data_IF_947887222892
#
_entry.id   IF_947887222892
#
_cell.length_a   1.000
_cell.length_b   1.000
_cell.length_c   1.000
_cell.angle_alpha   90.00
_cell.angle_beta   90.00
_cell.angle_gamma   90.00
#
_symmetry.space_group_name_H-M   'P 1'
#
loop_
_entity.id
_entity.type
_entity.pdbx_description
1 polymer ?
#
# COMPACT_ATOMS: atom_id res chain seq x y z
N UNK A 1 -35.84 -30.80 -45.18
CA UNK A 1 -34.27 -31.63 -44.49
C UNK A 1 -33.14 -30.64 -44.65
N UNK A 2 -33.04 -29.72 -46.11
CA UNK A 2 -31.75 -29.31 -46.22
C UNK A 2 -31.59 -27.76 -45.50
N UNK A 3 -32.67 -27.00 -45.07
CA UNK A 3 -33.23 -25.67 -44.27
C UNK A 3 -32.40 -25.37 -42.96
N UNK A 4 -32.90 -26.46 -42.53
CA UNK A 4 -32.28 -27.11 -40.90
C UNK A 4 -31.02 -27.17 -40.69
N UNK A 5 -30.18 -27.75 -41.82
CA UNK A 5 -28.62 -27.81 -41.56
C UNK A 5 -27.93 -26.93 -41.69
N UNK A 6 -28.37 -25.90 -42.27
CA UNK A 6 -27.82 -24.42 -42.94
C UNK A 6 -27.73 -23.54 -42.05
N UNK A 7 -29.00 -23.61 -41.09
CA UNK A 7 -29.12 -22.99 -39.57
C UNK A 7 -28.07 -23.23 -38.57
N UNK A 8 -28.29 -24.57 -38.41
CA UNK A 8 -27.21 -24.93 -37.24
C UNK A 8 -26.04 -24.65 -37.79
N UNK A 9 -25.23 -24.64 -39.32
CA UNK A 9 -24.22 -24.75 -39.46
C UNK A 9 -23.50 -23.07 -39.20
N UNK A 10 -25.01 -22.14 -39.86
CA UNK A 10 -24.56 -20.55 -38.84
C UNK A 10 -24.31 -20.56 -37.71
N UNK A 11 -25.59 -20.95 -37.02
CA UNK A 11 -24.99 -20.74 -35.12
C UNK A 11 -24.14 -21.13 -34.71
N UNK A 12 -23.46 -22.62 -35.08
CA UNK A 12 -22.52 -23.29 -34.99
C UNK A 12 -21.44 -22.51 -35.07
N UNK A 13 -21.38 -21.70 -36.50
CA UNK A 13 -19.92 -20.47 -37.01
C UNK A 13 -20.24 -19.45 -36.28
N UNK A 14 -21.20 -18.97 -35.55
CA UNK A 14 -21.70 -17.55 -34.99
C UNK A 14 -21.17 -17.77 -33.63
N UNK A 15 -21.05 -19.27 -32.75
CA UNK A 15 -20.68 -19.57 -31.23
C UNK A 15 -19.44 -19.72 -31.16
N UNK A 16 -18.70 -20.63 -32.91
CA UNK A 16 -17.22 -20.82 -32.34
C UNK A 16 -16.15 -19.41 -32.98
N UNK A 17 -17.06 -17.93 -33.57
CA UNK A 17 -16.67 -16.81 -33.43
C UNK A 17 -16.80 -15.75 -32.41
N UNK A 18 -17.51 -16.20 -31.69
CA UNK A 18 -17.44 -15.38 -30.28
C UNK A 18 -16.87 -16.53 -29.27
N UNK A 19 -16.66 -17.44 -29.01
CA UNK A 19 -15.79 -18.12 -28.65
C UNK A 19 -14.19 -17.86 -28.79
N UNK A 20 -14.03 -17.43 -29.59
CA UNK A 20 -12.74 -16.92 -30.35
C UNK A 20 -12.11 -14.86 -29.95
N UNK A 21 -13.44 -14.63 -29.58
CA UNK A 21 -12.82 -13.26 -29.35
C UNK A 21 -13.35 -13.17 -27.86
N UNK A 22 -13.44 -14.21 -26.80
CA UNK A 22 -12.90 -14.06 -25.26
C UNK A 22 -11.30 -13.46 -25.87
N UNK A 23 -11.21 -11.72 -25.82
CA UNK A 23 -10.12 -11.70 -25.91
C UNK A 23 -9.58 -12.00 -24.52
N UNK A 24 -8.90 -12.00 -23.89
CA UNK A 24 -8.04 -12.26 -22.43
C UNK A 24 -8.25 -10.85 -22.36
N UNK A 25 -9.41 -10.35 -21.39
CA UNK A 25 -9.84 -9.02 -20.47
C UNK A 25 -8.59 -9.59 -19.27
N UNK A 26 -7.41 -9.53 -19.52
CA UNK A 26 -6.66 -9.56 -18.65
C UNK A 26 -6.95 -8.44 -17.94
N UNK A 27 -7.43 -8.64 -16.50
CA UNK A 27 -7.47 -7.05 -15.41
C UNK A 27 -6.66 -6.41 -15.94
N UNK A 28 -6.11 -5.33 -16.20
CA UNK A 28 -5.47 -4.50 -15.90
C UNK A 28 -5.13 -4.20 -14.53
N UNK A 29 -4.07 -5.13 -14.35
CA UNK A 29 -3.32 -4.85 -12.59
C UNK A 29 -3.72 -3.10 -12.55
N UNK A 30 -4.28 -2.44 -11.62
CA UNK A 30 -3.88 -1.11 -11.23
C UNK A 30 -2.22 -0.99 -11.14
N UNK A 31 -1.85 0.11 -11.56
CA UNK A 31 -0.62 0.63 -11.43
C UNK A 31 0.41 -0.16 -12.28
N UNK A 32 -0.17 -1.15 -12.89
CA UNK A 32 0.76 -1.80 -13.97
C UNK A 32 2.24 -0.86 -14.65
N UNK A 33 1.71 0.62 -14.84
CA UNK A 33 2.65 1.44 -15.68
C UNK A 33 3.44 1.83 -14.92
N UNK A 34 3.94 2.04 -13.24
CA UNK A 34 4.35 2.40 -12.65
C UNK A 34 5.30 1.20 -11.48
N UNK A 35 5.00 -0.50 -11.88
CA UNK A 35 5.66 -1.10 -11.33
C UNK A 35 5.59 -2.58 -12.05
N UNK A 36 5.63 -2.76 -13.02
CA UNK A 36 5.58 -3.66 -14.17
C UNK A 36 6.88 -3.83 -14.63
N UNK A 37 7.51 -2.91 -14.72
CA UNK A 37 9.21 -2.81 -15.26
C UNK A 37 9.90 -2.02 -14.54
N UNK A 38 11.02 -2.26 -14.09
CA UNK A 38 12.37 -1.03 -13.35
C UNK A 38 11.91 -0.27 -14.07
N UNK A 39 12.18 1.02 -13.42
CA UNK A 39 12.29 2.34 -14.31
C UNK A 39 12.77 3.40 -12.94
N UNK A 40 12.96 4.70 -13.27
CA UNK A 40 13.07 5.75 -12.48
C UNK A 40 11.70 6.69 -12.75
N UNK A 41 10.67 6.88 -12.21
CA UNK A 41 9.36 7.96 -12.43
C UNK A 41 10.02 9.18 -11.73
N UNK A 42 9.63 10.09 -12.65
CA UNK A 42 9.97 11.41 -12.13
C UNK A 42 8.51 11.99 -11.59
N UNK A 43 8.47 12.87 -10.78
CA UNK A 43 7.74 13.41 -10.18
C UNK A 43 7.68 14.77 -9.65
N UNK A 44 6.78 15.45 -10.58
CA UNK A 44 7.00 17.12 -9.89
C UNK A 44 5.95 17.63 -9.22
N UNK A 45 6.12 18.25 -8.11
CA UNK A 45 4.92 19.16 -7.37
C UNK A 45 5.18 20.28 -7.59
N UNK A 46 3.88 21.10 -7.57
CA UNK A 46 3.99 22.61 -8.03
C UNK A 46 3.07 23.17 -6.93
N UNK A 47 3.68 23.75 -6.07
CA UNK A 47 3.03 24.10 -4.06
C UNK A 47 2.50 25.51 -4.85
N UNK A 48 1.38 26.16 -5.10
CA UNK A 48 0.61 27.37 -5.02
C UNK A 48 1.29 28.21 -4.16
N UNK A 49 1.29 27.25 -2.47
CA UNK A 49 1.41 28.15 -1.31
C UNK A 49 2.94 28.36 -1.60
N UNK A 50 3.64 29.86 -0.62
CA UNK A 50 5.23 30.12 -0.65
C UNK A 50 5.68 29.30 0.54
N UNK A 51 5.09 29.33 1.17
CA UNK A 51 5.39 28.55 2.41
C UNK A 51 4.95 27.33 2.62
N UNK A 52 5.01 26.36 1.73
CA UNK A 52 4.44 24.94 1.48
C UNK A 52 5.48 23.93 2.25
N UNK A 53 6.75 24.52 2.53
CA UNK A 53 7.73 23.73 3.55
C UNK A 53 7.74 23.78 4.58
N UNK A 54 7.33 24.90 5.26
CA UNK A 54 6.55 25.09 6.82
C UNK A 54 5.40 24.59 7.20
N UNK A 55 4.12 24.79 5.85
CA UNK A 55 2.79 24.05 6.27
C UNK A 55 3.39 22.73 6.45
N UNK A 56 3.94 22.08 5.68
CA UNK A 56 4.01 20.40 5.45
C UNK A 56 4.72 19.76 6.83
N UNK A 57 5.88 20.75 6.99
CA UNK A 57 6.55 20.39 8.46
C UNK A 57 5.20 20.30 10.12
N UNK A 58 4.90 21.91 9.98
CA UNK A 58 3.62 21.79 11.02
C UNK A 58 2.85 20.99 10.93
N UNK A 59 2.14 20.79 9.63
CA UNK A 59 1.30 19.14 9.88
C UNK A 59 1.74 17.75 10.25
N UNK A 60 2.89 17.77 10.30
CA UNK A 60 3.38 16.71 10.27
C UNK A 60 3.56 16.59 11.71
N UNK A 61 4.40 17.79 12.58
CA UNK A 61 4.35 18.00 14.03
C UNK A 61 3.28 18.02 15.06
N UNK A 62 2.09 18.54 14.23
CA UNK A 62 0.84 18.52 14.79
C UNK A 62 -0.41 17.78 14.03
N UNK A 63 0.39 16.98 13.66
CA UNK A 63 -0.66 15.66 13.57
C UNK A 63 -1.53 15.04 14.91
N UNK A 64 -2.94 15.16 14.45
CA UNK A 64 -3.20 14.51 15.96
C UNK A 64 -3.68 13.29 15.47
N UNK A 65 -4.18 12.50 16.62
CA UNK A 65 -4.74 11.14 16.29
C UNK A 65 -5.53 10.69 15.48
N UNK A 66 -6.36 11.75 14.89
CA UNK A 66 -7.58 10.92 13.85
C UNK A 66 -7.51 12.21 12.64
N UNK A 67 -5.84 12.52 12.37
CA UNK A 67 -5.57 13.28 10.93
C UNK A 67 -4.58 13.83 10.37
N UNK A 68 -4.45 13.09 9.31
CA UNK A 68 -3.26 14.09 8.27
C UNK A 68 -4.20 14.44 7.43
N UNK A 69 -2.91 15.77 8.13
CA UNK A 69 -3.25 16.93 7.05
C UNK A 69 -2.31 17.14 6.35
N UNK A 70 -3.20 16.99 4.92
CA UNK A 70 -2.47 16.97 3.68
C UNK A 70 -2.77 18.72 2.91
N UNK A 71 -1.38 19.33 2.08
CA UNK A 71 -1.97 20.65 1.39
C UNK A 71 -1.59 20.17 -0.08
N UNK A 72 -2.72 21.02 -0.99
CA UNK A 72 -2.56 20.86 -2.16
C UNK A 72 -1.45 21.20 -3.35
N UNK A 73 -1.48 20.14 -3.93
CA UNK A 73 0.18 20.58 -5.29
C UNK A 73 -0.45 20.08 -6.47
N UNK A 74 0.35 20.57 -7.60
CA UNK A 74 -0.36 20.35 -8.43
C UNK A 74 0.63 19.07 -8.96
N UNK A 75 0.48 18.14 -9.74
CA UNK A 75 1.25 16.73 -9.81
C UNK A 75 1.77 16.71 -11.28
N UNK A 76 2.89 16.87 -11.68
CA UNK A 76 3.40 16.20 -12.81
C UNK A 76 4.25 15.02 -12.61
N UNK A 77 3.92 13.65 -13.72
CA UNK A 77 3.73 12.63 -13.00
C UNK A 77 4.61 11.89 -14.81
N UNK A 78 6.26 11.74 -14.83
CA UNK A 78 6.30 11.33 -16.50
C UNK A 78 7.12 9.85 -15.74
N UNK A 79 6.56 8.41 -16.65
CA UNK A 79 7.34 7.46 -16.64
C UNK A 79 7.53 6.98 -18.02
N UNK A 80 7.56 5.46 -17.91
CA UNK A 80 7.99 5.07 -19.42
C UNK A 80 6.72 5.08 -20.39
N UNK A 81 5.31 5.60 -20.21
CA UNK A 81 3.56 5.54 -20.95
C UNK A 81 3.81 6.91 -21.69
N UNK A 82 4.49 7.77 -20.54
CA UNK A 82 4.49 9.52 -20.91
C UNK A 82 4.37 9.93 -19.59
N UNK A 83 3.99 11.43 -20.23
CA UNK A 83 3.69 12.83 -18.89
C UNK A 83 2.03 12.88 -18.88
N UNK A 84 2.11 12.87 -17.37
CA UNK A 84 0.52 13.20 -17.26
C UNK A 84 0.41 14.02 -16.18
N UNK A 85 -0.72 14.54 -15.89
CA UNK A 85 -0.87 15.93 -14.89
C UNK A 85 -1.75 15.94 -14.11
N UNK A 86 -1.83 15.88 -12.72
CA UNK A 86 -3.11 15.92 -11.85
C UNK A 86 -3.16 17.82 -11.52
N UNK A 87 -4.34 18.21 -11.25
CA UNK A 87 -4.37 19.52 -10.23
C UNK A 87 -4.54 19.00 -9.14
N UNK A 88 -4.20 19.65 -7.56
CA UNK A 88 -4.69 19.26 -6.47
C UNK A 88 -4.49 17.99 -5.77
N UNK A 89 -3.76 17.40 -6.27
CA UNK A 89 -3.22 16.41 -5.17
C UNK A 89 -3.08 16.85 -3.47
N UNK A 90 -3.63 15.53 -2.91
CA UNK A 90 -2.71 15.72 -1.99
C UNK A 90 -1.41 15.86 -1.03
N UNK A 91 -0.71 16.11 -0.60
CA UNK A 91 1.07 16.03 -0.25
C UNK A 91 1.03 16.30 1.59
N UNK A 92 1.51 14.99 1.85
CA UNK A 92 2.05 15.39 3.20
C UNK A 92 3.45 14.55 3.80
N UNK A 93 3.90 14.58 4.72
CA UNK A 93 5.05 14.22 5.17
C UNK A 93 4.66 12.64 5.83
N UNK A 94 5.65 12.07 6.15
CA UNK A 94 5.05 10.63 6.76
C UNK A 94 6.82 10.04 7.18
N UNK A 95 6.12 9.21 8.29
CA UNK A 95 7.77 8.28 8.29
C UNK A 95 7.69 8.88 10.12
N UNK A 96 8.13 8.24 10.80
CA UNK A 96 8.52 7.90 12.08
C UNK A 96 9.60 8.01 12.42
N UNK A 97 10.90 7.23 12.69
CA UNK A 97 12.23 7.22 12.68
C UNK A 97 12.89 8.21 11.41
N UNK A 98 12.28 8.04 10.11
CA UNK A 98 12.74 8.57 8.86
C UNK A 98 12.68 9.63 8.47
N UNK A 99 11.52 10.36 9.39
CA UNK A 99 11.30 12.00 10.04
C UNK A 99 12.64 12.43 10.33
N UNK A 100 13.13 12.31 11.49
CA UNK A 100 14.31 12.51 12.16
C UNK A 100 15.55 12.33 11.19
N UNK A 101 15.55 12.08 10.23
CA UNK A 101 16.83 12.24 9.74
C UNK A 101 17.00 13.32 9.40
N UNK A 102 18.66 13.87 9.50
CA UNK A 102 19.05 15.25 9.31
C UNK A 102 19.13 16.06 8.07
N UNK A 103 18.29 17.53 7.48
CA UNK A 103 17.74 17.82 6.31
C UNK A 103 16.27 17.60 6.14
N UNK A 104 15.67 18.66 5.16
CA UNK A 104 14.79 18.51 4.48
C UNK A 104 14.14 17.41 3.55
N UNK A 105 15.19 16.03 2.83
CA UNK A 105 14.70 14.94 2.24
C UNK A 105 13.74 14.68 3.34
N UNK A 106 12.58 14.53 3.52
CA UNK A 106 11.71 13.50 4.24
C UNK A 106 10.80 12.89 3.26
N UNK A 107 10.66 11.64 3.63
CA UNK A 107 9.49 10.91 3.53
C UNK A 107 7.98 11.24 3.35
N UNK A 108 7.54 11.81 2.21
CA UNK A 108 6.03 12.18 2.37
C UNK A 108 5.06 11.14 1.25
N UNK A 109 4.02 11.13 1.04
CA UNK A 109 2.65 10.64 0.31
C UNK A 109 2.17 11.54 -0.57
N UNK A 110 1.71 10.84 -1.41
CA UNK A 110 0.55 11.27 -2.31
C UNK A 110 -0.66 10.95 -2.27
N UNK A 111 -2.15 12.05 -2.54
CA UNK A 111 -3.22 11.63 -2.26
C UNK A 111 -3.86 11.76 -3.31
N UNK A 112 -3.90 11.08 -4.74
CA UNK A 112 -4.73 11.93 -6.16
C UNK A 112 -5.68 11.98 -5.57
N UNK A 113 -6.92 11.48 -5.09
CA UNK A 113 -8.04 11.78 -4.76
C UNK A 113 -8.39 12.30 -3.51
N UNK A 114 -7.91 13.29 -2.99
CA UNK A 114 -8.05 13.84 -1.71
C UNK A 114 -8.74 15.31 -2.06
N UNK A 115 -7.92 15.80 -2.86
CA UNK A 115 -9.12 17.54 -3.62
C UNK A 115 -10.14 16.97 -4.47
N UNK A 116 -9.66 16.29 -5.26
CA UNK A 116 -10.54 16.14 -6.42
C UNK A 116 -11.19 14.25 -6.82
N UNK A 117 -12.11 13.97 -6.28
CA UNK A 117 -13.06 13.18 -6.01
C UNK A 117 -12.84 12.35 -7.56
N UNK A 118 -12.14 10.72 -7.46
CA UNK A 118 -12.31 9.70 -8.37
C UNK A 118 -10.65 10.06 -9.31
N UNK A 119 -9.97 10.96 -8.75
CA UNK A 119 -8.38 11.59 -8.89
C UNK A 119 -7.09 10.31 -9.07
N UNK A 120 -7.38 9.67 -9.84
CA UNK A 120 -6.11 8.49 -9.80
C UNK A 120 -4.95 8.35 -11.27
N UNK A 121 -3.80 7.59 -10.78
CA UNK A 121 -2.96 7.19 -12.18
C UNK A 121 -3.14 6.15 -11.83
N UNK A 122 -3.50 5.31 -13.11
CA UNK A 122 -3.60 3.50 -13.85
C UNK A 122 -4.24 3.04 -12.40
N UNK A 123 -5.13 3.38 -11.91
CA UNK A 123 -5.90 2.79 -11.13
C UNK A 123 -5.46 3.54 -9.52
N UNK A 124 -4.28 3.56 -9.21
CA UNK A 124 -3.57 4.27 -8.09
C UNK A 124 -3.94 5.28 -7.48
N UNK A 125 -4.60 5.18 -6.13
CA UNK A 125 -5.14 6.15 -5.54
C UNK A 125 -4.12 7.04 -4.85
N UNK A 126 -2.87 6.25 -4.11
CA UNK A 126 -2.14 6.98 -3.24
C UNK A 126 -0.68 6.38 -3.28
N UNK A 127 0.01 7.50 -3.33
CA UNK A 127 1.43 6.76 -3.47
C UNK A 127 2.38 6.90 -1.95
N UNK A 128 3.64 6.09 -1.57
CA UNK A 128 4.46 6.67 -0.93
C UNK A 128 5.88 7.09 -1.19
N UNK A 129 6.16 7.82 -0.88
CA UNK A 129 8.28 8.04 -1.36
C UNK A 129 8.79 8.32 0.14
N UNK A 130 9.83 6.84 -0.24
CA UNK A 130 10.42 6.48 1.07
C UNK A 130 11.62 7.60 1.10
N UNK A 131 12.49 7.94 1.56
CA UNK A 131 13.76 9.02 1.76
C UNK A 131 15.12 8.27 1.94
N UNK A 132 14.63 6.70 1.92
CA UNK A 132 16.04 6.30 2.17
C UNK A 132 17.09 6.29 3.49
N UNK A 133 16.27 6.42 4.46
CA UNK A 133 16.57 6.54 5.90
C UNK A 133 17.64 5.15 6.12
N UNK A 134 18.44 5.28 6.42
CA UNK A 134 19.71 4.10 7.34
C UNK A 134 19.68 3.47 5.64
N UNK A 135 19.42 3.70 4.89
CA UNK A 135 19.78 2.90 3.26
C UNK A 135 20.86 4.00 2.37
N UNK A 136 21.68 4.06 2.53
CA UNK A 136 22.74 4.67 1.45
C UNK A 136 22.75 4.21 -0.19
N UNK A 137 21.66 2.80 -0.28
CA UNK A 137 22.13 2.06 -1.66
C UNK A 137 20.42 2.43 -2.36
N UNK A 138 19.37 3.16 -1.56
CA UNK A 138 18.22 3.04 -1.63
C UNK A 138 17.38 1.88 -2.12
N UNK A 139 17.74 0.42 -2.01
CA UNK A 139 17.78 -0.64 -3.04
C UNK A 139 17.34 -1.60 -1.90
N UNK A 140 17.45 -1.56 -0.17
CA UNK A 140 17.06 -2.52 0.22
C UNK A 140 15.43 -2.54 0.12
N UNK A 141 14.57 -1.62 0.40
CA UNK A 141 13.52 -1.46 0.43
C UNK A 141 12.68 -2.16 -1.16
N UNK A 142 12.97 -1.58 -1.78
CA UNK A 142 12.55 -2.75 -3.21
C UNK A 142 12.84 -3.65 -3.53
N UNK A 143 14.44 -4.12 -2.88
CA UNK A 143 14.90 -5.63 -3.16
C UNK A 143 13.96 -6.85 -2.08
N UNK A 144 13.25 -6.29 -0.80
CA UNK A 144 13.50 -6.98 -0.24
C UNK A 144 11.90 -7.20 -0.39
N UNK A 145 11.12 -6.44 -1.26
CA UNK A 145 9.27 -6.15 -1.48
C UNK A 145 9.83 -7.08 -2.40
N UNK A 146 10.58 -6.96 -3.38
CA UNK A 146 10.44 -8.26 -4.58
C UNK A 146 10.82 -9.25 -4.26
N UNK A 147 11.78 -9.73 -3.53
CA UNK A 147 11.59 -11.23 -3.03
C UNK A 147 10.69 -11.70 -2.11
N UNK A 148 10.14 -10.37 -1.53
CA UNK A 148 9.20 -11.12 -0.85
C UNK A 148 7.79 -11.85 -1.53
N UNK A 149 7.53 -11.29 -2.27
CA UNK A 149 6.40 -11.44 -3.65
C UNK A 149 6.82 -12.33 -4.40
N UNK A 150 7.96 -12.66 -4.92
CA UNK A 150 8.20 -13.55 -5.11
C UNK A 150 8.23 -15.41 -4.65
N UNK A 151 8.35 -14.89 -3.23
CA UNK A 151 8.09 -16.04 -2.23
C UNK A 151 6.65 -16.06 -1.63
N UNK A 152 5.64 -15.10 -2.03
CA UNK A 152 4.11 -15.08 -1.87
C UNK A 152 3.73 -14.81 -0.68
N UNK A 153 4.86 -13.52 -0.24
CA UNK A 153 4.24 -12.84 0.60
C UNK A 153 3.71 -11.83 0.60
N UNK A 154 2.75 -11.57 0.94
CA UNK A 154 1.97 -9.98 0.23
C UNK A 154 2.29 -8.78 1.12
N UNK A 155 3.08 -7.98 -0.06
CA UNK A 155 3.49 -6.70 0.57
C UNK A 155 3.70 -6.08 -0.99
N UNK A 156 3.84 -4.88 -0.32
CA UNK A 156 3.75 -3.52 -1.33
C UNK A 156 4.49 -3.59 -2.80
N UNK A 157 4.35 -3.41 -4.04
CA UNK A 157 5.26 -2.90 -5.24
C UNK A 157 5.83 -1.54 -4.79
N UNK A 158 7.36 -1.53 -5.64
CA UNK A 158 8.43 -0.19 -5.21
C UNK A 158 9.09 -0.23 -6.71
N UNK A 159 9.21 1.33 -6.72
CA UNK A 159 10.04 1.64 -7.91
C UNK A 159 10.97 2.69 -7.47
N UNK A 160 11.64 3.53 -8.26
CA UNK A 160 12.57 4.17 -7.92
C UNK A 160 11.73 5.65 -8.31
N UNK A 161 12.10 7.13 -8.04
CA UNK A 161 11.19 7.86 -8.38
C UNK A 161 12.73 9.29 -8.39
N UNK A 162 12.66 10.17 -9.09
CA UNK A 162 13.42 11.64 -9.10
C UNK A 162 12.22 12.34 -8.54
N UNK A 163 12.66 13.65 -7.62
CA UNK A 163 11.53 14.40 -7.02
C UNK A 163 12.23 15.64 -7.11
N UNK A 164 11.18 16.63 -8.01
CA UNK A 164 11.50 18.47 -8.18
C UNK A 164 10.01 18.41 -7.12
N UNK A 165 10.54 19.89 -6.34
CA UNK A 165 9.36 21.11 -5.81
C UNK A 165 9.66 22.09 -6.71
N UNK A 166 8.43 22.87 -6.68
CA UNK A 166 8.89 23.98 -7.37
C UNK A 166 9.59 24.56 -8.61
N UNK A 167 10.10 23.66 -9.16
CA UNK A 167 11.17 23.62 -10.15
C UNK A 167 12.42 23.10 -9.57
N UNK A 168 12.66 23.21 -8.33
CA UNK A 168 13.62 22.77 -7.21
C UNK A 168 13.93 20.86 -7.44
N UNK A 169 14.79 20.30 -8.00
CA UNK A 169 15.66 19.16 -7.50
C UNK A 169 15.24 18.91 -5.92
N UNK A 170 14.31 17.74 -5.56
CA UNK A 170 14.72 17.66 -4.65
C UNK A 170 15.09 16.16 -3.73
N UNK A 171 15.23 15.27 -4.65
CA UNK A 171 15.90 14.21 -4.80
C UNK A 171 15.41 13.15 -5.16
N UNK A 172 16.25 11.73 -4.82
CA UNK A 172 15.99 10.65 -5.21
C UNK A 172 14.75 9.89 -4.22
N UNK A 173 14.06 8.75 -4.36
CA UNK A 173 13.26 8.09 -3.51
C UNK A 173 12.85 6.84 -4.00
N UNK A 174 12.20 6.19 -3.23
CA UNK A 174 11.77 4.65 -3.55
C UNK A 174 10.39 5.14 -2.92
N UNK A 175 9.68 4.93 -4.57
CA UNK A 175 8.38 4.93 -4.52
C UNK A 175 7.50 3.68 -4.06
N UNK A 176 6.96 3.42 -3.26
CA UNK A 176 6.04 2.37 -2.95
C UNK A 176 4.70 2.34 -2.40
N UNK A 177 3.67 1.15 -2.97
CA UNK A 177 2.15 1.25 -3.24
C UNK A 177 1.57 1.34 -1.83
N UNK A 178 0.67 2.06 -1.43
CA UNK A 178 0.17 2.03 0.02
C UNK A 178 -0.43 1.07 -0.15
N UNK A 179 -0.76 0.55 1.79
CA UNK A 179 -1.19 -0.53 1.83
C UNK A 179 -2.64 -0.35 2.21
N UNK A 180 -3.53 -0.32 1.96
CA UNK A 180 -5.07 -0.04 2.45
C UNK A 180 -5.33 -1.25 1.51
N UNK A 181 -6.81 -0.33 1.12
CA UNK A 181 -8.12 -1.62 1.13
C UNK A 181 -7.80 -1.97 -0.22
N UNK A 182 -7.31 -1.13 -1.96
CA UNK A 182 -6.77 -1.51 -2.71
C UNK A 182 -5.99 -2.75 -3.06
N UNK A 183 -4.61 -2.84 -1.89
CA UNK A 183 -3.40 -3.65 -1.79
C UNK A 183 -4.06 -4.63 -1.62
N UNK A 184 -5.20 -4.89 -0.63
CA UNK A 184 -6.15 -6.00 -0.59
C UNK A 184 -6.81 -6.48 -1.23
N UNK A 185 -7.57 -6.22 -2.28
CA UNK A 185 -8.06 -6.53 -3.39
C UNK A 185 -7.70 -7.04 -4.10
N UNK A 186 -6.36 -7.17 -4.14
CA UNK A 186 -5.19 -7.65 -5.43
C UNK A 186 -4.75 -8.57 -4.82
N UNK A 187 -4.32 -8.99 -3.48
CA UNK A 187 -3.85 -9.61 -2.75
C UNK A 187 -4.23 -10.37 -1.81
N UNK A 188 -5.12 -10.34 -1.50
CA UNK A 188 -6.01 -11.47 -1.14
C UNK A 188 -7.26 -12.07 -1.41
N UNK A 189 -7.81 -13.27 -0.98
CA UNK A 189 -8.55 -14.38 -1.99
C UNK A 189 -10.01 -13.51 -1.05
N UNK A 190 -10.20 -12.82 -0.61
CA UNK A 190 -10.99 -12.41 0.70
C UNK A 190 -10.74 -10.85 1.68
N UNK A 191 -10.98 -10.26 0.50
CA UNK A 191 -11.02 -8.55 0.84
C UNK A 191 -11.35 -7.86 1.95
N UNK A 192 -12.89 -8.40 2.48
CA UNK A 192 -13.85 -8.30 3.24
C UNK A 192 -13.05 -7.70 4.92
N UNK A 193 -11.93 -8.86 5.37
CA UNK A 193 -11.12 -8.81 6.95
C UNK A 193 -10.98 -7.69 6.94
N UNK A 194 -10.38 -7.49 8.27
CA UNK A 194 -9.60 -6.37 8.90
C UNK A 194 -7.97 -6.20 8.78
N UNK A 195 -7.92 -5.05 8.56
CA UNK A 195 -6.52 -4.35 8.36
C UNK A 195 -5.81 -4.03 9.77
N UNK A 196 -5.01 -4.40 9.84
CA UNK A 196 -4.30 -3.80 11.41
C UNK A 196 -3.07 -3.29 10.86
N UNK A 197 -2.45 -2.16 11.72
CA UNK A 197 -1.30 -1.17 11.14
C UNK A 197 -0.52 -1.56 12.92
N UNK A 198 0.40 -2.22 12.98
CA UNK A 198 1.11 -2.26 14.10
C UNK A 198 1.81 -1.09 13.75
N UNK A 199 1.77 -0.65 15.35
CA UNK A 199 3.20 0.48 15.61
C UNK A 199 2.36 1.49 16.04
N UNK A 200 3.15 2.41 17.04
CA UNK A 200 2.93 3.66 17.75
C UNK A 200 2.37 4.56 17.10
N UNK A 201 1.27 5.64 16.91
CA UNK A 201 0.69 6.24 15.96
C UNK A 201 1.38 7.44 16.76
N UNK A 202 2.39 7.66 18.30
CA UNK A 202 2.24 8.58 19.28
C UNK A 202 3.67 8.83 19.66
N UNK A 203 4.23 10.04 19.09
CA UNK A 203 5.00 10.33 20.41
C UNK A 203 6.53 9.67 20.03
N UNK A 204 6.78 9.03 19.31
CA UNK A 204 8.24 8.91 19.03
C UNK A 204 8.99 7.49 19.29
N UNK A 205 8.19 6.46 19.58
CA UNK A 205 8.86 5.07 19.98
C UNK A 205 8.31 4.10 18.58
N UNK A 206 9.35 3.52 18.10
CA UNK A 206 8.93 2.07 17.29
C UNK A 206 7.75 1.57 18.57
N UNK A 207 6.65 1.03 17.41
CA UNK A 207 5.52 0.92 18.23
C UNK A 207 6.22 -0.42 19.23
N UNK A 208 4.70 -0.66 20.48
CA UNK A 208 4.72 -1.85 20.98
C UNK A 208 3.77 -2.86 20.36
N UNK A 209 3.75 -2.76 19.64
CA UNK A 209 2.86 -4.06 19.12
C UNK A 209 3.32 -5.48 19.27
N UNK A 210 3.17 -5.53 19.92
CA UNK A 210 4.36 -6.84 20.28
C UNK A 210 3.10 -8.18 20.86
N UNK A 211 1.97 -8.16 20.40
CA UNK A 211 1.09 -9.27 20.11
C UNK A 211 0.95 -9.72 21.45
N UNK A 212 1.04 -9.18 22.67
CA UNK A 212 0.98 -9.77 24.40
C UNK A 212 -0.16 -9.59 24.39
N UNK A 213 -1.21 -10.66 24.90
CA UNK A 213 -2.66 -10.52 25.61
C UNK A 213 -2.14 -9.70 26.58
N UNK A 214 -3.45 -8.14 26.74
CA UNK A 214 -4.17 -7.13 27.46
C UNK A 214 -4.92 -7.54 28.45
N UNK A 215 -5.84 -8.61 27.95
CA UNK A 215 -7.36 -8.38 28.11
C UNK A 215 -8.73 -8.77 26.31
N UNK A 216 -9.76 -8.65 26.64
CA UNK A 216 -10.40 -8.71 25.81
C UNK A 216 -11.06 -6.98 25.31
N UNK A 217 -10.57 -6.23 26.18
CA UNK A 217 -10.91 -4.70 26.26
C UNK A 217 -9.99 -3.97 25.08
N UNK A 218 -10.61 -3.70 23.46
CA UNK A 218 -10.30 -3.43 22.24
C UNK A 218 -9.24 -1.54 22.90
N UNK A 219 -9.82 -1.07 23.98
CA UNK A 219 -8.95 0.21 24.24
C UNK A 219 -7.40 -0.22 25.19
N UNK A 220 -7.15 -1.48 25.55
CA UNK A 220 -6.24 -2.20 25.47
C UNK A 220 -5.40 -2.34 24.79
N UNK A 221 -5.34 -2.10 23.52
CA UNK A 221 -4.67 -2.21 21.81
C UNK A 221 -4.48 -1.17 21.14
N UNK A 222 -5.30 -0.14 20.70
CA UNK A 222 -5.45 1.58 20.58
C UNK A 222 -4.25 2.12 20.31
N UNK A 223 -3.56 2.16 21.00
CA UNK A 223 -2.14 2.25 21.15
C UNK A 223 -1.16 2.16 20.88
N UNK A 224 -1.72 0.47 20.62
CA UNK A 224 -0.47 -0.33 19.55
C UNK A 224 -0.87 -0.14 18.14
N UNK A 225 -1.76 -0.66 17.67
CA UNK A 225 -2.67 -0.71 16.56
C UNK A 225 -3.44 0.17 16.05
N UNK A 226 -3.84 0.23 14.86
CA UNK A 226 -4.72 0.99 14.28
C UNK A 226 -5.28 0.36 13.25
N UNK A 227 -6.54 0.27 13.38
CA UNK A 227 -7.94 -0.32 12.19
C UNK A 227 -7.71 0.58 11.02
N UNK A 228 -7.19 0.08 9.70
CA UNK A 228 -7.63 0.56 8.74
C UNK A 228 -8.13 -0.01 7.30
N UNK A 229 -9.19 -1.01 7.35
CA UNK A 229 -10.34 -1.50 6.80
C UNK A 229 -11.41 -1.44 7.40
N UNK A 230 -12.64 -1.22 7.45
CA UNK A 230 -14.01 -1.43 8.43
C UNK A 230 -14.40 -0.83 9.43
N UNK A 231 -13.37 0.91 9.19
CA UNK A 231 -13.10 1.67 10.13
C UNK A 231 -15.02 1.97 11.39
N UNK A 232 -15.90 1.53 9.79
CA UNK A 232 -17.03 2.28 10.78
C UNK A 232 -17.68 0.82 11.58
N UNK A 233 -17.52 -0.10 11.46
CA UNK A 233 -17.74 -1.25 12.15
C UNK A 233 -16.77 -1.52 13.59
N UNK A 234 -15.33 -1.34 13.34
CA UNK A 234 -14.87 -0.76 14.52
C UNK A 234 -14.56 -2.21 15.21
N UNK A 235 -14.45 -3.25 14.54
CA UNK A 235 -14.44 -4.63 15.23
C UNK A 235 -12.83 -4.88 15.59
N UNK A 236 -12.92 -5.04 16.36
CA UNK A 236 -11.16 -5.65 16.67
C UNK A 236 -11.43 -7.00 17.73
N UNK A 237 -12.66 -7.62 17.74
CA UNK A 237 -12.30 -9.04 17.45
C UNK A 237 -11.45 -10.00 17.57
N UNK A 238 -11.41 -10.10 15.96
CA UNK A 238 -10.22 -10.96 15.42
C UNK A 238 -9.09 -10.71 15.94
N UNK A 239 -8.44 -9.27 16.45
CA UNK A 239 -7.25 -9.40 16.53
C UNK A 239 -6.94 -9.82 17.79
N UNK A 240 -8.22 -9.67 18.39
CA UNK A 240 -8.03 -10.24 20.08
C UNK A 240 -7.89 -11.30 20.26
N UNK A 241 -8.66 -12.18 19.52
CA UNK A 241 -8.69 -13.40 19.27
C UNK A 241 -7.33 -14.47 18.35
N UNK A 242 -6.78 -13.62 17.88
CA UNK A 242 -5.29 -14.19 17.24
C UNK A 242 -4.38 -13.56 18.57
N UNK A 243 -4.36 -12.75 19.37
CA UNK A 243 -3.64 -12.62 20.58
C UNK A 243 -4.00 -13.68 21.25
N UNK A 244 -4.97 -13.29 21.84
CA UNK A 244 -5.28 -14.51 22.87
C UNK A 244 -4.80 -16.02 22.56
N UNK A 245 -5.54 -16.31 21.35
CA UNK A 245 -4.78 -17.81 21.05
C UNK A 245 -3.55 -18.10 20.89
N UNK A 246 -2.75 -16.83 20.64
CA UNK A 246 -1.33 -17.22 20.59
C UNK A 246 -0.51 -16.89 21.61
N UNK A 247 -1.28 -16.51 22.75
CA UNK A 247 -0.86 -16.54 24.87
C UNK A 247 -1.10 -17.75 25.33
N UNK A 248 -2.47 -17.40 25.21
CA UNK A 248 -3.18 -18.73 26.25
C UNK A 248 -3.59 -20.11 26.06
N UNK A 249 -2.97 -20.68 24.33
CA UNK A 249 -3.62 -21.64 24.19
C UNK A 249 -2.93 -23.13 24.60
N UNK A 250 -3.23 -24.05 25.22
CA UNK A 250 -2.10 -24.94 25.06
C UNK A 250 -1.50 -25.39 23.99
N UNK A 251 0.06 -26.38 24.28
CA UNK A 251 0.85 -26.25 23.68
C UNK A 251 0.35 -27.28 22.41
N UNK A 252 -0.49 -28.27 22.74
CA UNK A 252 -1.10 -29.42 21.82
C UNK A 252 -2.45 -28.87 21.07
N UNK A 253 -3.14 -27.76 21.62
CA UNK A 253 -3.86 -26.90 20.45
C UNK A 253 -3.78 -26.01 19.83
N UNK A 254 -2.14 -24.96 20.24
CA UNK A 254 -1.66 -24.60 19.52
C UNK A 254 -1.40 -25.43 17.90
N UNK A 255 -0.47 -26.13 18.45
CA UNK A 255 -0.04 -27.32 17.23
C UNK A 255 -0.94 -27.36 16.58
N UNK A 256 -2.45 -27.49 16.72
CA UNK A 256 -3.88 -28.60 16.26
C UNK A 256 -4.26 -27.19 15.23
N UNK A 257 -4.36 -25.95 15.45
CA UNK A 257 -5.08 -25.22 14.90
C UNK A 257 -4.85 -24.31 14.41
N UNK A 258 -3.18 -24.09 14.98
CA UNK A 258 -2.60 -22.79 14.10
C UNK A 258 -2.91 -22.55 12.43
N UNK A 259 -2.85 -23.75 11.83
CA UNK A 259 -3.10 -23.19 10.86
C UNK A 259 -4.57 -22.72 10.30
N UNK A 260 -5.57 -23.04 10.67
CA UNK A 260 -6.80 -22.86 11.28
C UNK A 260 -6.64 -21.24 11.49
N UNK A 261 -5.70 -20.77 12.48
CA UNK A 261 -5.56 -19.38 12.59
C UNK A 261 -4.52 -18.55 11.54
N UNK A 262 -3.96 -19.26 10.99
CA UNK A 262 -2.57 -18.18 10.12
C UNK A 262 -2.90 -18.96 8.92
N UNK A 263 -2.17 -17.98 7.83
CA UNK A 263 -1.37 -18.67 6.37
C UNK A 263 -0.06 -18.82 6.98
N UNK A 264 0.57 -19.74 7.31
CA UNK A 264 1.46 -20.21 7.80
C UNK A 264 2.90 -20.47 6.77
N UNK A 265 2.16 -20.21 4.56
CA UNK A 265 3.21 -19.83 4.26
C UNK A 265 3.65 -18.59 3.77
N UNK A 266 2.82 -17.60 3.70
CA UNK A 266 3.54 -16.00 3.81
C UNK A 266 4.07 -16.51 5.22
N UNK A 267 3.41 -16.67 6.44
CA UNK A 267 4.28 -15.93 7.36
C UNK A 267 5.73 -16.98 7.72
N UNK A 268 5.96 -17.85 7.51
CA UNK A 268 7.31 -18.69 7.76
C UNK A 268 8.33 -17.90 6.43
N UNK A 269 8.01 -17.76 5.49
CA UNK A 269 8.80 -16.83 4.26
C UNK A 269 9.30 -15.62 4.54
N UNK A 270 7.89 -14.93 5.12
CA UNK A 270 8.67 -13.30 5.64
C UNK A 270 9.55 -13.50 7.28
N UNK A 271 9.52 -14.54 8.07
CA UNK A 271 10.06 -14.77 9.00
C UNK A 271 11.82 -15.00 8.82
N UNK A 272 11.72 -16.06 7.20
CA UNK A 272 12.97 -16.18 6.62
C UNK A 272 13.65 -14.95 6.05
N UNK A 273 12.78 -14.79 5.52
CA UNK A 273 13.24 -13.37 5.00
C UNK A 273 13.97 -12.18 5.51
N UNK A 274 13.17 -12.22 6.95
CA UNK A 274 14.20 -11.49 7.95
C UNK A 274 15.03 -11.65 8.48
N UNK A 275 15.61 -12.51 8.50
CA UNK A 275 16.48 -12.89 8.78
C UNK A 275 18.01 -13.47 7.70
N UNK A 276 17.38 -12.78 6.66
CA UNK A 276 18.54 -12.80 5.39
C UNK A 276 18.85 -11.39 5.30
N UNK A 277 17.90 -10.17 5.43
CA UNK A 277 17.94 -8.89 5.67
C UNK A 277 18.39 -7.72 7.07
#
# INVERSE_FOLDING_TARGET
>A
MIQIKSIFQRLLFIFLTTLFYSENLSAQIEGANLFSIDQVVNIELDFPQSDFWSQLEDNYTNMDVNGSIYIPANLTLTDVTGTYTFDSVGVRLKGNSSYGHPGDKKSFKIDFNKYISGQNYDGIKKLNFSNGFKDPTFMREKIFFDISREHGVPCPRANFSTVTYNGEPWGFYTMVEQIDDQFLDWRMLDDNGNLFKAGSNFGGGDGEASLEYLGNAQSAYESSYELKSNENANDWSDLIEFIDFINNTSDSEFETNLGSQMDLGPFLSSAALDNLF
#
